data_IF_512106424770
#
_entry.id   IF_512106424770
#
_cell.length_a   1.000
_cell.length_b   1.000
_cell.length_c   1.000
_cell.angle_alpha   90.00
_cell.angle_beta   90.00
_cell.angle_gamma   90.00
#
_symmetry.space_group_name_H-M   'P 1'
#
loop_
_entity.id
_entity.type
_entity.pdbx_description
1 polymer ?
#
# COMPACT_ATOMS: atom_id res chain seq x y z
N UNK A 1 -37.17 -55.51 2.90
CA UNK A 1 -35.92 -55.37 3.61
C UNK A 1 -34.90 -55.52 3.08
N UNK A 2 -34.09 -56.40 2.18
CA UNK A 2 -33.17 -56.07 0.94
C UNK A 2 -32.65 -54.84 0.40
N UNK A 3 -34.13 -54.23 0.09
CA UNK A 3 -34.23 -52.90 -0.86
C UNK A 3 -34.01 -51.93 -0.28
N UNK A 4 -34.42 -51.50 1.25
CA UNK A 4 -33.59 -50.92 1.96
C UNK A 4 -32.57 -50.93 2.65
N UNK A 5 -31.74 -51.60 2.70
CA UNK A 5 -30.40 -51.90 3.33
C UNK A 5 -29.50 -51.31 2.00
N UNK A 6 -30.05 -52.00 0.88
CA UNK A 6 -28.77 -51.84 -0.23
C UNK A 6 -29.04 -50.06 -0.93
N UNK A 7 -30.16 -49.19 -0.19
CA UNK A 7 -30.67 -48.20 -0.66
C UNK A 7 -29.89 -47.06 0.21
N UNK A 8 -29.74 -48.11 1.52
CA UNK A 8 -28.97 -47.37 2.96
C UNK A 8 -27.34 -47.17 2.48
N UNK A 9 -26.78 -47.94 1.99
CA UNK A 9 -25.73 -48.02 1.76
C UNK A 9 -24.82 -47.48 0.87
N UNK A 10 -25.93 -47.70 -0.53
CA UNK A 10 -25.66 -46.22 -1.84
C UNK A 10 -25.87 -45.13 -1.32
N UNK A 11 -26.83 -44.74 -0.72
CA UNK A 11 -26.75 -43.14 -0.15
C UNK A 11 -25.14 -42.70 0.98
N UNK A 12 -25.24 -44.13 2.01
CA UNK A 12 -23.85 -43.82 2.94
C UNK A 12 -22.60 -43.45 1.93
N UNK A 13 -22.34 -44.36 0.80
CA UNK A 13 -21.24 -44.02 0.54
C UNK A 13 -21.62 -43.18 -1.07
N UNK A 14 -22.13 -42.97 -1.18
CA UNK A 14 -22.17 -41.52 -1.81
C UNK A 14 -22.39 -40.38 -1.21
N UNK A 15 -22.74 -40.31 -0.04
CA UNK A 15 -22.43 -39.02 1.55
C UNK A 15 -20.91 -39.34 1.69
N UNK A 16 -19.98 -40.35 1.75
CA UNK A 16 -18.77 -40.25 2.31
C UNK A 16 -18.34 -39.83 0.86
N UNK A 17 -18.30 -39.82 -0.46
CA UNK A 17 -17.84 -39.06 -1.63
C UNK A 17 -17.66 -37.96 -1.77
N UNK A 18 -18.96 -37.47 -1.46
CA UNK A 18 -19.52 -36.06 -1.18
C UNK A 18 -18.68 -35.78 -0.33
N UNK A 19 -18.86 -36.04 0.83
CA UNK A 19 -18.21 -35.12 2.21
C UNK A 19 -16.49 -35.14 1.69
N UNK A 20 -15.63 -35.82 1.04
CA UNK A 20 -14.43 -35.97 0.99
C UNK A 20 -14.33 -35.05 0.18
N UNK A 21 -15.03 -34.92 -1.37
CA UNK A 21 -14.73 -34.00 -2.36
C UNK A 21 -15.13 -32.55 -1.68
N UNK A 22 -16.10 -32.42 -0.68
CA UNK A 22 -16.29 -31.03 -0.43
C UNK A 22 -14.89 -30.71 0.81
N UNK A 23 -14.48 -31.55 1.44
CA UNK A 23 -13.07 -31.00 2.33
C UNK A 23 -12.04 -31.12 1.52
N UNK A 24 -11.87 -31.44 0.30
CA UNK A 24 -11.12 -30.87 -0.60
C UNK A 24 -11.32 -29.54 -1.53
N UNK A 25 -12.76 -29.38 -2.01
CA UNK A 25 -12.97 -28.05 -2.28
C UNK A 25 -12.69 -26.76 -1.76
N UNK A 26 -13.25 -26.94 0.18
CA UNK A 26 -13.07 -25.93 0.61
C UNK A 26 -11.69 -26.19 1.57
N UNK A 27 -11.39 -26.37 0.98
CA UNK A 27 -9.02 -26.11 1.75
C UNK A 27 -9.29 -26.40 3.17
N UNK A 28 -10.12 -27.25 3.24
CA UNK A 28 -9.83 -27.70 5.00
C UNK A 28 -8.94 -28.79 5.28
N UNK A 29 -8.46 -29.40 4.42
CA UNK A 29 -6.58 -30.09 4.23
C UNK A 29 -6.23 -29.49 3.15
N UNK A 30 -5.06 -28.58 3.64
CA UNK A 30 -4.23 -27.93 2.39
C UNK A 30 -3.07 -29.14 2.44
N UNK A 31 -3.37 -29.84 1.26
CA UNK A 31 -2.16 -30.51 0.28
C UNK A 31 -1.63 -30.02 -0.33
N UNK A 32 -0.03 -29.55 0.61
CA UNK A 32 1.10 -28.92 -0.68
C UNK A 32 1.38 -29.66 -1.52
N UNK A 33 0.90 -29.75 -2.71
CA UNK A 33 1.60 -30.29 -4.28
C UNK A 33 2.67 -30.14 -4.53
N UNK A 34 3.75 -31.40 -4.88
CA UNK A 34 5.07 -30.14 -4.91
C UNK A 34 4.86 -30.07 -6.34
N UNK A 35 5.02 -28.71 -6.91
CA UNK A 35 4.82 -27.75 -7.98
C UNK A 35 6.78 -27.66 -8.28
N UNK A 36 7.17 -28.23 -9.25
CA UNK A 36 8.24 -28.77 -9.68
C UNK A 36 9.02 -27.41 -10.15
N UNK A 37 8.18 -26.68 -10.94
CA UNK A 37 8.43 -25.21 -11.19
C UNK A 37 7.89 -23.92 -10.79
N UNK A 38 6.69 -24.37 -10.21
CA UNK A 38 5.77 -22.87 -9.55
C UNK A 38 6.30 -22.36 -9.06
N UNK A 39 6.58 -22.89 -7.48
CA UNK A 39 7.71 -22.43 -6.46
C UNK A 39 9.01 -22.33 -6.75
N UNK A 40 9.54 -21.23 -7.72
CA UNK A 40 11.24 -21.34 -7.38
C UNK A 40 11.74 -20.42 -6.21
N UNK A 41 13.24 -20.53 -6.13
CA UNK A 41 13.71 -20.32 -5.20
C UNK A 41 14.30 -18.62 -5.53
N UNK A 42 14.02 -18.16 -6.76
CA UNK A 42 14.06 -17.08 -7.12
C UNK A 42 12.60 -16.14 -6.96
N UNK A 43 12.91 -14.91 -6.89
CA UNK A 43 12.05 -14.13 -6.77
C UNK A 43 11.07 -13.68 -8.09
N UNK A 44 9.61 -13.50 -8.45
CA UNK A 44 9.25 -13.23 -9.29
C UNK A 44 9.09 -11.79 -9.59
N UNK A 45 8.71 -10.60 -10.25
CA UNK A 45 8.17 -9.41 -10.69
C UNK A 45 7.52 -9.08 -9.73
N UNK A 46 7.59 -8.38 -8.59
CA UNK A 46 6.57 -7.78 -7.85
C UNK A 46 6.27 -8.75 -6.63
N UNK A 47 7.08 -9.92 -6.34
CA UNK A 47 7.07 -10.45 -5.63
C UNK A 47 8.33 -10.32 -4.68
N UNK A 48 7.64 -9.84 -2.98
CA UNK A 48 8.21 -9.46 -2.02
C UNK A 48 9.95 -9.46 -2.05
N UNK A 49 10.01 -7.97 -2.31
CA UNK A 49 11.82 -7.70 -2.94
C UNK A 49 11.89 -7.90 -1.83
N UNK A 50 13.99 -8.26 -1.78
CA UNK A 50 14.70 -8.42 -0.52
C UNK A 50 15.01 -7.06 -0.13
N UNK A 51 14.65 -6.98 1.39
CA UNK A 51 15.16 -5.20 1.56
C UNK A 51 16.56 -5.23 1.79
N UNK A 52 16.76 -4.47 1.33
CA UNK A 52 18.34 -3.60 1.01
C UNK A 52 19.23 -4.49 1.86
N UNK A 53 20.88 -4.43 2.12
CA UNK A 53 21.06 -4.32 3.14
C UNK A 53 21.16 -3.32 3.96
N UNK A 54 21.06 -3.35 5.34
CA UNK A 54 21.27 -2.73 6.25
C UNK A 54 22.30 -1.79 6.17
N UNK A 55 21.94 -0.55 5.97
CA UNK A 55 22.94 0.30 5.63
C UNK A 55 23.75 0.47 3.97
N UNK A 56 22.83 -0.18 3.51
CA UNK A 56 22.93 0.00 1.59
C UNK A 56 22.45 1.60 1.58
N UNK A 57 23.69 2.62 0.99
CA UNK A 57 23.28 3.81 0.26
C UNK A 57 22.97 3.83 -0.77
N UNK A 58 22.04 4.60 -1.54
CA UNK A 58 21.62 4.68 -3.03
C UNK A 58 22.71 5.26 -3.56
N UNK A 59 23.26 4.82 -4.56
CA UNK A 59 24.23 5.89 -5.63
C UNK A 59 24.21 7.04 -5.98
N UNK A 60 22.79 7.81 -5.71
CA UNK A 60 22.50 8.98 -5.83
C UNK A 60 22.70 9.30 -4.05
N UNK A 61 22.65 8.51 -3.21
CA UNK A 61 23.23 9.10 -1.11
C UNK A 61 21.87 8.54 -0.89
N UNK A 62 22.00 9.46 0.01
CA UNK A 62 20.64 9.06 1.12
C UNK A 62 19.61 10.31 0.93
N UNK A 63 18.46 10.36 0.63
CA UNK A 63 17.67 11.86 0.66
C UNK A 63 17.44 12.52 1.73
N UNK A 64 17.27 11.66 2.63
CA UNK A 64 17.29 12.60 4.26
C UNK A 64 18.49 11.06 5.04
N UNK A 65 18.87 11.48 6.00
CA UNK A 65 19.21 11.06 7.22
C UNK A 65 18.60 11.43 9.03
N UNK A 66 18.13 10.33 9.40
CA UNK A 66 17.15 10.66 10.69
C UNK A 66 17.85 11.90 11.35
N UNK A 67 17.96 12.95 11.51
CA UNK A 67 18.42 13.73 12.36
C UNK A 67 19.05 14.83 12.29
N UNK A 68 19.20 14.81 11.04
CA UNK A 68 20.08 16.31 10.39
C UNK A 68 19.43 17.23 9.85
N UNK A 69 17.87 17.53 10.12
CA UNK A 69 17.46 18.59 9.55
C UNK A 69 16.57 18.14 7.97
N UNK A 70 16.08 19.40 7.82
CA UNK A 70 15.55 19.45 6.60
C UNK A 70 16.38 19.14 5.41
N UNK A 71 16.61 18.47 4.81
CA UNK A 71 17.42 18.29 3.47
C UNK A 71 17.36 19.59 2.51
N UNK A 72 18.09 19.83 1.78
CA UNK A 72 17.72 20.75 0.52
C UNK A 72 17.29 20.15 -0.63
N UNK A 73 16.64 20.66 -1.34
CA UNK A 73 15.64 20.36 -2.45
C UNK A 73 17.16 20.24 -3.72
N UNK A 74 17.60 18.79 -4.19
CA UNK A 74 18.45 18.57 -5.14
C UNK A 74 17.97 18.83 -6.27
N UNK A 75 16.13 19.43 -6.53
CA UNK A 75 15.59 19.31 -8.03
C UNK A 75 15.92 20.38 -8.50
N UNK A 76 16.03 21.32 -9.36
CA UNK A 76 15.81 22.74 -10.12
C UNK A 76 13.94 22.93 -10.17
N UNK A 77 13.16 23.81 -9.95
CA UNK A 77 12.01 23.99 -10.76
C UNK A 77 11.85 24.24 -11.88
N UNK A 78 12.50 23.42 -13.12
CA UNK A 78 12.27 23.63 -14.60
C UNK A 78 10.76 23.04 -14.57
N UNK A 79 10.12 23.01 -15.94
CA UNK A 79 8.69 22.47 -16.45
C UNK A 79 8.29 21.32 -16.23
N UNK A 80 9.20 20.19 -16.29
CA UNK A 80 9.51 18.43 -15.82
C UNK A 80 8.89 18.30 -14.50
N UNK A 81 9.98 19.15 -13.60
CA UNK A 81 9.68 18.95 -12.64
C UNK A 81 7.99 19.09 -12.00
N UNK A 82 8.04 20.63 -12.38
CA UNK A 82 6.78 21.37 -12.03
C UNK A 82 5.56 19.89 -12.44
N UNK A 83 5.42 19.79 -14.02
CA UNK A 83 4.35 19.24 -14.55
C UNK A 83 4.44 18.61 -13.62
N UNK A 84 5.25 17.23 -13.32
CA UNK A 84 5.09 16.10 -12.78
C UNK A 84 4.16 16.16 -11.20
N UNK A 85 5.18 17.19 -10.58
CA UNK A 85 4.64 17.41 -9.15
C UNK A 85 3.15 17.70 -9.31
N UNK A 86 2.47 18.32 -10.17
CA UNK A 86 1.65 18.82 -10.22
C UNK A 86 0.03 17.12 -10.31
N UNK A 87 0.89 16.46 -11.54
CA UNK A 87 0.29 15.02 -11.54
C UNK A 87 0.23 14.26 -10.55
N UNK A 88 1.62 14.06 -9.55
CA UNK A 88 1.43 13.37 -8.12
C UNK A 88 0.29 14.21 -7.09
N UNK A 89 0.29 15.54 -7.00
CA UNK A 89 -0.57 16.07 -6.26
C UNK A 89 -2.02 15.75 -6.39
N UNK A 90 -2.40 15.14 -7.83
CA UNK A 90 -3.95 15.25 -8.30
C UNK A 90 -4.14 13.95 -7.49
N UNK A 91 -3.11 13.10 -7.70
CA UNK A 91 -3.08 11.68 -7.40
C UNK A 91 -3.09 11.24 -5.82
N UNK A 92 -2.53 12.03 -5.31
CA UNK A 92 -2.06 11.16 -4.02
C UNK A 92 -2.51 12.94 -2.48
N UNK A 93 -2.31 14.17 -3.32
CA UNK A 93 -2.77 14.96 -2.37
C UNK A 93 -4.21 16.04 -2.48
N UNK A 94 -4.80 15.90 -3.58
CA UNK A 94 -5.91 16.51 -3.99
C UNK A 94 -7.20 16.46 -3.26
N UNK A 95 -7.43 14.82 -2.93
CA UNK A 95 -8.47 14.30 -2.20
C UNK A 95 -8.92 14.86 -1.26
N UNK A 96 -7.66 15.23 -0.04
CA UNK A 96 -7.92 15.79 1.40
C UNK A 96 -7.48 17.37 0.79
N UNK A 97 -6.33 18.07 -0.09
CA UNK A 97 -5.94 19.32 0.15
C UNK A 97 -6.74 20.15 -1.21
N UNK A 98 -7.46 19.38 -1.64
CA UNK A 98 -8.10 19.89 -3.04
C UNK A 98 -8.12 20.31 -4.23
N UNK A 99 -8.33 20.62 -5.12
CA UNK A 99 -8.10 20.77 -6.12
C UNK A 99 -7.40 22.53 -6.42
N UNK A 100 -7.79 23.66 -5.34
CA UNK A 100 -7.09 24.82 -4.94
C UNK A 100 -6.39 24.69 -4.01
N UNK A 101 -5.77 23.84 -3.61
CA UNK A 101 -4.92 23.79 -2.65
C UNK A 101 -5.75 24.61 -1.35
N UNK A 102 -6.79 24.95 -0.48
CA UNK A 102 -6.99 25.05 0.30
C UNK A 102 -7.62 24.36 1.15
N UNK A 103 -7.48 23.26 1.36
CA UNK A 103 -7.82 22.11 2.49
C UNK A 103 -9.32 21.56 2.72
N UNK A 104 -9.96 21.98 1.14
CA UNK A 104 -11.59 21.83 1.10
C UNK A 104 -11.28 20.61 -0.07
N UNK A 105 -10.72 19.52 -0.20
CA UNK A 105 -10.71 18.32 -0.99
C UNK A 105 -12.18 17.72 -0.10
N UNK A 106 -12.35 16.44 -1.19
CA UNK A 106 -13.79 15.59 -1.59
C UNK A 106 -13.77 14.98 -0.11
N UNK A 107 -12.44 14.25 0.75
CA UNK A 107 -12.22 14.15 2.18
C UNK A 107 -12.66 14.39 2.98
N UNK A 108 -12.48 16.04 3.17
CA UNK A 108 -12.06 16.84 3.96
C UNK A 108 -12.80 17.12 5.03
N UNK A 109 -14.70 17.35 4.53
CA UNK A 109 -15.90 17.18 5.48
C UNK A 109 -15.86 16.08 6.18
N UNK A 110 -15.35 14.85 6.21
CA UNK A 110 -15.27 13.49 6.70
C UNK A 110 -14.33 13.21 8.24
N UNK A 111 -13.14 14.17 7.46
CA UNK A 111 -11.98 14.32 8.73
C UNK A 111 -12.51 15.09 10.19
N UNK A 112 -13.07 14.45 10.89
CA UNK A 112 -13.76 14.99 12.24
C UNK A 112 -12.61 15.81 13.09
N UNK A 113 -11.50 14.98 13.69
CA UNK A 113 -10.43 15.53 14.44
C UNK A 113 -9.39 16.70 13.68
N UNK A 114 -9.03 16.43 12.23
CA UNK A 114 -8.40 17.64 12.04
C UNK A 114 -8.46 17.36 10.30
N UNK A 115 -8.61 19.00 10.23
CA UNK A 115 -8.64 19.30 8.57
C UNK A 115 -7.31 19.32 8.24
N UNK A 116 -7.77 19.24 7.04
CA UNK A 116 -6.25 19.26 5.62
C UNK A 116 -5.99 20.75 5.65
N UNK A 117 -4.66 21.01 5.76
CA UNK A 117 -3.99 22.46 5.71
C UNK A 117 -4.64 23.27 4.45
N UNK A 118 -4.61 24.53 4.51
CA UNK A 118 -4.99 25.35 3.60
C UNK A 118 -3.35 25.91 2.71
N UNK A 119 -3.17 24.88 2.05
CA UNK A 119 -2.00 24.86 1.22
C UNK A 119 -1.40 26.10 0.68
N UNK A 120 -2.06 27.04 0.44
CA UNK A 120 -1.36 28.58 -0.11
C UNK A 120 -1.60 29.78 1.12
N UNK A 121 -1.80 29.39 2.45
CA UNK A 121 -1.46 29.83 3.59
C UNK A 121 0.03 30.36 4.02
N UNK A 122 -0.03 31.41 4.61
CA UNK A 122 1.85 31.55 4.79
C UNK A 122 2.29 31.19 5.38
N UNK A 123 1.60 30.41 6.87
CA UNK A 123 2.22 29.39 7.38
C UNK A 123 2.77 28.29 6.66
N UNK A 124 1.87 27.39 5.61
CA UNK A 124 3.05 26.63 4.82
C UNK A 124 3.59 26.95 3.68
N UNK A 125 3.47 28.31 3.20
CA UNK A 125 4.37 29.08 2.22
C UNK A 125 5.58 29.57 2.27
N UNK A 126 5.55 29.64 3.71
CA UNK A 126 7.36 30.03 4.40
C UNK A 126 7.88 28.79 5.14
N UNK A 127 7.51 27.50 4.49
CA UNK A 127 8.23 26.24 5.11
C UNK A 127 9.14 26.01 3.65
N UNK A 128 10.31 25.49 3.82
CA UNK A 128 11.70 25.24 3.14
C UNK A 128 10.97 23.77 2.35
N UNK A 129 11.34 24.21 0.86
CA UNK A 129 11.08 22.42 0.55
C UNK A 129 11.50 20.76 1.19
N UNK A 130 12.77 21.14 1.71
CA UNK A 130 13.17 19.82 3.16
C UNK A 130 11.96 19.76 4.16
N UNK A 131 11.74 20.63 4.72
CA UNK A 131 10.72 20.72 5.91
C UNK A 131 9.07 20.58 4.90
N UNK A 132 8.77 21.00 3.79
CA UNK A 132 7.66 20.32 3.22
C UNK A 132 8.02 18.77 2.77
N UNK A 133 8.83 18.58 2.28
CA UNK A 133 9.12 17.49 2.04
C UNK A 133 9.28 16.09 3.16
N UNK A 134 10.24 16.29 4.43
CA UNK A 134 9.66 15.78 5.36
C UNK A 134 8.76 15.56 6.11
N UNK A 135 7.28 16.60 6.28
CA UNK A 135 6.48 16.41 6.16
C UNK A 135 5.25 15.83 5.49
N UNK A 136 5.78 15.06 3.87
CA UNK A 136 5.30 14.25 2.99
C UNK A 136 5.58 13.16 3.67
N UNK A 137 7.44 12.66 3.55
CA UNK A 137 8.06 11.60 3.47
C UNK A 137 7.29 10.89 5.61
N UNK A 138 7.28 11.47 6.26
CA UNK A 138 6.74 11.10 7.36
C UNK A 138 5.17 11.23 8.36
N UNK A 139 4.62 12.05 7.35
CA UNK A 139 3.69 12.50 7.83
C UNK A 139 3.23 13.18 9.13
N UNK A 140 2.45 13.60 9.31
CA UNK A 140 1.64 13.98 10.70
C UNK A 140 1.31 13.18 11.48
N UNK A 141 1.61 13.08 12.81
CA UNK A 141 0.80 11.66 13.42
C UNK A 141 -0.81 12.17 13.85
N UNK A 142 -1.36 11.16 13.15
CA UNK A 142 -2.77 10.70 13.14
C UNK A 142 -3.29 12.09 12.50
N UNK A 143 -2.61 12.97 11.62
CA UNK A 143 -3.19 13.53 10.73
C UNK A 143 -3.36 13.97 8.98
N UNK A 144 -2.06 13.18 8.92
CA UNK A 144 -1.55 13.21 7.45
C UNK A 144 -0.82 11.63 7.15
N UNK A 145 -1.27 10.99 6.55
CA UNK A 145 -0.57 9.92 6.61
C UNK A 145 0.87 10.10 5.53
N UNK A 146 1.82 8.84 5.70
CA UNK A 146 3.09 9.29 5.15
C UNK A 146 3.11 8.91 4.33
N UNK A 147 3.78 9.83 2.92
CA UNK A 147 3.82 8.89 1.70
C UNK A 147 5.74 8.86 1.79
N UNK A 148 5.62 7.59 1.72
CA UNK A 148 6.85 7.15 1.23
C UNK A 148 7.36 5.45 0.73
#
# INVERSE_FOLDING_TARGET
>A
MRLLKQLFWFFLTLGVFFGILLIFTYDVIKIDWPSFMEIQPTFKEMESPLPPPGRSIPVEGAISIPGMGAPENPTTADNASITRGAELYAIHCQMCHGQNHDGLGPVAPFLVNYKPANLTSDVVQSKSDGSMFLTISNGLDGRMPALN
#
